data_IF_035164151568
#
_entry.id   IF_035164151568
#
_cell.length_a   1.000
_cell.length_b   1.000
_cell.length_c   1.000
_cell.angle_alpha   90.00
_cell.angle_beta   90.00
_cell.angle_gamma   90.00
#
_symmetry.space_group_name_H-M   'P 1'
#
loop_
_entity.id
_entity.type
_entity.pdbx_description
1 polymer ?
#
# COMPACT_ATOMS: atom_id res chain seq x y z
N UNK A 1 10.26 -4.02 11.63
CA UNK A 1 10.35 -5.16 10.70
C UNK A 1 9.33 -5.23 9.79
N UNK A 2 9.00 -4.37 8.66
CA UNK A 2 7.78 -4.94 8.01
C UNK A 2 8.35 -5.85 6.40
N UNK A 3 7.56 -7.18 7.25
CA UNK A 3 8.07 -8.39 6.29
C UNK A 3 6.68 -8.25 5.15
N UNK A 4 7.65 -8.57 3.72
CA UNK A 4 5.96 -8.96 3.21
C UNK A 4 5.55 -10.88 3.20
N UNK A 5 4.29 -10.71 2.94
CA UNK A 5 3.77 -11.74 3.12
C UNK A 5 3.33 -12.80 2.10
N UNK A 6 4.14 -14.24 1.70
CA UNK A 6 3.98 -14.57 0.30
C UNK A 6 2.70 -15.51 0.70
N UNK A 7 1.16 -15.96 0.07
CA UNK A 7 0.91 -16.88 -0.25
C UNK A 7 0.79 -17.80 -1.72
N UNK A 8 0.22 -18.14 -1.55
CA UNK A 8 0.03 -19.43 -2.93
C UNK A 8 -0.22 -18.26 -4.00
N UNK A 9 -1.19 -17.66 -4.30
CA UNK A 9 -1.59 -16.51 -5.46
C UNK A 9 -1.15 -15.27 -5.71
N UNK A 10 -1.01 -14.64 -3.99
CA UNK A 10 -0.88 -13.38 -3.75
C UNK A 10 0.24 -12.85 -3.12
N UNK A 11 0.61 -11.57 -3.42
CA UNK A 11 1.84 -11.23 -2.35
C UNK A 11 1.54 -9.90 -1.31
N UNK A 12 1.45 -9.96 -0.19
CA UNK A 12 1.09 -9.33 0.39
C UNK A 12 2.65 -7.92 0.73
N UNK A 13 2.72 -6.99 0.04
CA UNK A 13 3.42 -5.98 0.48
C UNK A 13 3.24 -4.81 1.52
N UNK A 14 3.82 -4.44 2.49
CA UNK A 14 3.77 -3.19 3.49
C UNK A 14 3.57 -2.20 2.66
N UNK A 15 2.63 -1.43 3.02
CA UNK A 15 2.31 -0.02 2.00
C UNK A 15 3.07 1.13 2.67
N UNK A 16 3.65 1.58 1.52
CA UNK A 16 5.00 2.41 2.07
C UNK A 16 4.76 3.84 1.46
N UNK A 17 5.75 4.76 1.93
CA UNK A 17 5.72 5.82 0.92
C UNK A 17 5.48 5.87 -0.92
N UNK A 18 6.27 5.00 -1.40
CA UNK A 18 6.48 4.25 -2.07
C UNK A 18 5.47 4.10 -3.24
N UNK A 19 4.42 3.90 -2.20
CA UNK A 19 2.94 3.33 -3.08
C UNK A 19 2.39 4.66 -3.05
N UNK A 20 2.76 5.55 -2.34
CA UNK A 20 1.37 6.96 -2.02
C UNK A 20 1.11 7.28 -3.70
N UNK A 21 1.98 7.51 -4.27
CA UNK A 21 1.70 8.36 -6.32
C UNK A 21 1.01 7.38 -6.43
N UNK A 22 0.85 5.49 -6.63
CA UNK A 22 0.21 4.57 -7.30
C UNK A 22 -1.65 4.77 -6.96
N UNK A 23 -1.31 4.72 -4.99
CA UNK A 23 -2.82 5.01 -4.51
C UNK A 23 -3.13 6.04 -4.40
N UNK A 24 -2.61 7.23 -4.44
CA UNK A 24 -3.01 8.47 -5.10
C UNK A 24 -4.56 8.49 -6.46
N UNK A 25 -3.45 7.81 -6.80
CA UNK A 25 -4.25 7.81 -8.56
C UNK A 25 -5.51 6.81 -8.48
N UNK A 26 -5.28 5.91 -7.82
CA UNK A 26 -6.85 4.85 -7.72
C UNK A 26 -7.99 5.78 -6.95
N UNK A 27 -7.33 6.32 -5.86
CA UNK A 27 -8.21 7.14 -5.15
C UNK A 27 -9.34 8.82 -6.06
N UNK A 28 -8.65 8.74 -7.37
CA UNK A 28 -9.16 9.38 -8.18
C UNK A 28 -10.64 9.00 -8.32
N UNK A 29 -10.35 7.62 -8.86
CA UNK A 29 -11.83 7.02 -9.48
C UNK A 29 -13.30 7.40 -8.62
N UNK A 30 -14.02 7.93 -8.36
CA UNK A 30 -15.37 8.22 -7.88
C UNK A 30 -15.89 7.01 -7.23
N UNK A 31 -15.78 5.88 -8.25
CA UNK A 31 -16.66 4.42 -7.88
C UNK A 31 -15.93 3.57 -6.61
N UNK A 32 -14.70 4.04 -6.78
CA UNK A 32 -13.58 3.41 -5.59
C UNK A 32 -13.78 4.10 -4.30
N UNK A 33 -13.85 5.52 -4.35
CA UNK A 33 -13.74 6.51 -3.11
C UNK A 33 -15.29 6.28 -2.53
N UNK A 34 -16.58 6.50 -3.14
CA UNK A 34 -17.45 5.41 -2.99
C UNK A 34 -17.95 4.39 -2.00
N UNK A 35 -16.92 3.44 -2.93
CA UNK A 35 -17.02 1.82 -2.16
C UNK A 35 -16.41 1.53 -1.17
N UNK A 36 -15.15 2.64 -1.08
CA UNK A 36 -14.24 2.06 0.09
C UNK A 36 -14.87 3.62 1.51
N UNK A 37 -15.80 4.26 1.03
CA UNK A 37 -16.44 5.61 1.81
C UNK A 37 -15.32 6.68 2.48
N UNK A 38 -14.20 6.43 0.99
CA UNK A 38 -13.41 7.97 1.17
C UNK A 38 -13.80 8.86 0.27
N UNK A 39 -13.13 10.25 0.72
CA UNK A 39 -13.13 11.64 0.47
C UNK A 39 -11.62 11.53 -0.51
N UNK A 40 -11.73 12.73 -1.65
CA UNK A 40 -10.49 12.61 -2.18
C UNK A 40 -10.25 13.52 -1.51
N UNK A 41 -8.72 12.90 -1.27
CA UNK A 41 -7.41 13.98 -0.75
C UNK A 41 -6.27 14.81 -1.60
N UNK A 42 -5.95 15.61 -1.10
CA UNK A 42 -4.44 15.84 -2.18
C UNK A 42 -3.53 15.05 -1.78
N UNK A 43 -2.64 14.95 -2.99
CA UNK A 43 -1.29 13.99 -2.68
C UNK A 43 -0.68 14.24 -1.58
N UNK A 44 -0.28 15.49 -0.82
CA UNK A 44 -0.08 15.85 0.19
C UNK A 44 -0.48 15.17 1.41
N UNK A 45 -1.86 15.12 1.23
CA UNK A 45 -2.69 14.92 2.85
C UNK A 45 -2.67 12.88 2.73
N UNK A 46 -2.79 12.26 1.07
CA UNK A 46 -2.10 11.19 1.21
C UNK A 46 -0.94 10.46 1.79
N UNK A 47 0.05 11.55 1.81
CA UNK A 47 1.48 11.38 2.64
C UNK A 47 1.28 11.18 4.36
N UNK A 48 0.50 12.03 4.16
CA UNK A 48 0.13 12.19 5.79
C UNK A 48 -0.66 11.32 6.38
N UNK A 49 -1.46 10.74 5.71
CA UNK A 49 -2.88 9.87 6.09
C UNK A 49 -2.16 8.37 6.05
N UNK A 50 -0.86 7.83 5.17
CA UNK A 50 0.02 6.64 5.20
C UNK A 50 0.64 7.14 6.20
N UNK A 51 1.50 8.24 6.41
CA UNK A 51 2.10 8.16 7.98
C UNK A 51 1.38 8.10 8.73
N UNK A 52 0.33 8.51 9.40
CA UNK A 52 -0.43 7.89 10.07
C UNK A 52 -1.01 6.43 10.38
N UNK A 53 -1.43 6.07 9.23
CA UNK A 53 -1.72 4.21 9.52
C UNK A 53 -0.38 3.65 9.91
N UNK A 54 1.04 3.94 9.07
CA UNK A 54 1.89 3.17 9.43
C UNK A 54 2.70 3.43 10.87
N UNK A 55 2.48 4.76 11.27
CA UNK A 55 2.82 4.52 12.77
C UNK A 55 1.97 4.80 13.80
N UNK A 56 0.30 3.89 13.59
CA UNK A 56 -0.87 3.21 14.25
C UNK A 56 -0.22 2.19 14.71
N UNK A 57 0.49 1.79 16.18
CA UNK A 57 0.56 0.15 16.40
C UNK A 57 -0.61 -0.69 16.61
N UNK A 58 -1.64 -0.54 16.16
CA UNK A 58 -2.84 -1.41 16.25
C UNK A 58 -3.05 -1.40 14.97
N UNK A 59 -2.61 -0.75 13.47
CA UNK A 59 -2.80 -1.02 12.47
C UNK A 59 -1.36 -1.43 11.19
N UNK A 60 -2.09 -2.13 10.33
CA UNK A 60 -0.56 -2.82 9.67
C UNK A 60 -1.66 -3.01 8.22
N UNK A 61 -1.06 -1.85 6.97
CA UNK A 61 -1.92 -1.55 5.65
C UNK A 61 -0.94 -2.81 5.11
N UNK A 62 -1.68 -3.33 3.86
CA UNK A 62 -0.76 -4.09 2.68
C UNK A 62 -0.94 -3.44 1.51
N UNK A 63 -0.47 -3.44 0.17
CA UNK A 63 -1.05 -3.97 -1.10
C UNK A 63 -0.67 -5.19 -1.85
N UNK A 64 -1.77 -5.64 -2.20
CA UNK A 64 -1.81 -7.09 -2.45
C UNK A 64 -1.11 -6.79 -4.07
N UNK A 65 0.00 -7.49 -4.24
CA UNK A 65 0.29 -8.09 -5.44
C UNK A 65 -0.19 -9.29 -5.96
N UNK A 66 -0.94 -9.28 -7.14
CA UNK A 66 -0.44 -11.01 -7.86
C UNK A 66 0.36 -11.55 -8.03
N UNK A 67 0.82 -12.82 -7.78
CA UNK A 67 1.65 -13.39 -8.04
C UNK A 67 2.82 -13.93 -8.78
N UNK A 68 1.47 -13.86 -10.09
CA UNK A 68 1.51 -14.62 -11.56
C UNK A 68 2.33 -13.03 -12.10
N UNK A 69 1.54 -12.31 -11.57
CA UNK A 69 2.44 -10.68 -12.57
C UNK A 69 3.93 -10.61 -12.58
N UNK A 70 3.75 -10.42 -11.16
CA UNK A 70 5.71 -10.39 -10.67
C UNK A 70 6.66 -10.94 -11.66
N UNK A 71 7.08 -10.43 -12.78
CA UNK A 71 8.40 -10.55 -13.42
C UNK A 71 9.43 -10.57 -12.81
N UNK A 72 10.42 -11.62 -12.97
CA UNK A 72 11.41 -11.31 -12.48
C UNK A 72 11.90 -11.93 -11.05
N UNK A 73 10.85 -12.33 -10.17
CA UNK A 73 10.87 -13.16 -9.27
C UNK A 73 10.77 -12.51 -7.52
N UNK A 74 9.95 -12.38 -7.00
CA UNK A 74 9.83 -11.51 -5.84
C UNK A 74 11.01 -11.58 -4.45
N UNK A 75 11.89 -10.38 -4.57
CA UNK A 75 12.64 -10.55 -3.81
C UNK A 75 12.25 -9.51 -2.51
N UNK A 76 12.14 -10.53 -1.53
CA UNK A 76 12.27 -9.63 -0.08
C UNK A 76 12.75 -8.42 0.16
N UNK A 77 11.85 -7.36 -0.26
CA UNK A 77 12.66 -6.30 0.29
C UNK A 77 13.69 -6.21 1.70
N UNK A 78 14.58 -5.10 2.53
CA UNK A 78 14.81 -4.91 3.69
C UNK A 78 14.30 -4.36 3.83
N UNK A 79 13.56 -4.46 5.30
CA UNK A 79 12.78 -2.90 5.69
C UNK A 79 13.68 -1.66 5.74
N UNK A 80 13.65 -1.12 4.95
CA UNK A 80 13.96 0.19 4.83
C UNK A 80 13.63 0.88 6.27
N UNK A 81 14.32 1.04 7.28
CA UNK A 81 14.47 1.96 8.64
C UNK A 81 14.56 3.66 7.99
N UNK A 82 13.47 4.06 7.99
CA UNK A 82 13.20 5.63 8.41
C UNK A 82 13.63 5.71 10.01
#
# INVERSE_FOLDING_TARGET
>A
MKVSLEGGKVILVPYMKEHVPKYHQWMQDPVLLAATGSEPLTLDQEYQMQLSWTQDPFKQTFIILEKEFVEGGFVRGDPFVE
#
